data_IF_214669867785
#
_entry.id   IF_214669867785
#
_cell.length_a   1.000
_cell.length_b   1.000
_cell.length_c   1.000
_cell.angle_alpha   90.00
_cell.angle_beta   90.00
_cell.angle_gamma   90.00
#
_symmetry.space_group_name_H-M   'P 1'
#
loop_
_entity.id
_entity.type
_entity.pdbx_description
1 polymer ?
#
# COMPACT_ATOMS: atom_id res chain seq x y z
N UNK A 1 17.67 53.70 4.60
CA UNK A 1 17.65 52.29 5.83
C UNK A 1 16.52 51.33 5.24
N UNK A 2 16.85 49.82 5.25
CA UNK A 2 15.99 49.06 4.48
C UNK A 2 14.88 48.59 5.45
N UNK A 3 13.86 48.79 4.91
CA UNK A 3 12.59 48.53 5.75
C UNK A 3 12.45 46.55 5.83
N UNK A 4 12.28 46.46 7.43
CA UNK A 4 12.31 44.67 7.25
C UNK A 4 10.82 44.71 7.74
N UNK A 5 10.43 44.02 6.93
CA UNK A 5 8.79 43.66 6.87
C UNK A 5 8.79 42.53 7.57
N UNK A 6 8.00 42.20 8.69
CA UNK A 6 7.31 40.95 9.41
C UNK A 6 6.31 40.54 9.17
N UNK A 7 6.33 39.39 8.15
CA UNK A 7 5.21 38.38 7.88
C UNK A 7 4.59 37.26 9.18
N UNK A 8 3.60 37.85 9.73
CA UNK A 8 3.01 37.33 10.67
C UNK A 8 1.68 36.63 10.46
N UNK A 9 1.63 34.92 9.39
CA UNK A 9 1.28 34.34 9.02
C UNK A 9 0.22 33.24 9.74
N UNK A 10 -0.97 34.03 10.14
CA UNK A 10 -1.50 33.04 11.32
C UNK A 10 -2.11 31.86 10.50
N UNK A 11 -1.73 30.70 11.07
CA UNK A 11 -1.78 28.74 10.18
C UNK A 11 -3.05 29.16 10.86
N UNK A 12 -4.70 29.20 10.12
CA UNK A 12 -5.58 27.87 10.75
C UNK A 12 -5.91 27.23 9.38
N UNK A 13 -6.65 26.58 9.37
CA UNK A 13 -7.37 25.50 8.48
C UNK A 13 -8.18 25.47 7.12
N UNK A 14 -6.85 25.93 6.50
CA UNK A 14 -6.99 26.57 5.23
C UNK A 14 -6.65 25.32 4.59
N UNK A 15 -7.61 25.41 3.34
CA UNK A 15 -7.30 24.32 1.93
C UNK A 15 -6.03 24.78 1.70
N UNK A 16 -5.32 23.61 1.03
CA UNK A 16 -3.86 23.54 0.64
C UNK A 16 -3.47 24.35 -0.66
N UNK A 17 -4.10 24.99 -1.75
CA UNK A 17 -4.26 25.49 -2.79
C UNK A 17 -4.25 27.29 -2.15
N UNK A 18 -5.56 27.27 -1.49
CA UNK A 18 -5.36 28.62 -1.09
C UNK A 18 -4.09 29.51 -0.26
N UNK A 19 -3.63 28.68 0.41
CA UNK A 19 -2.45 29.09 1.76
C UNK A 19 -1.10 29.14 0.28
N UNK A 20 -0.86 28.20 -0.53
CA UNK A 20 -0.14 28.81 -2.21
C UNK A 20 -0.57 30.29 -2.64
N UNK A 21 -1.78 30.12 -3.03
CA UNK A 21 -2.32 31.91 -3.17
C UNK A 21 -2.14 32.65 -2.19
N UNK A 22 -2.00 32.94 -0.88
CA UNK A 22 -1.72 33.92 0.04
C UNK A 22 -0.58 33.80 0.41
N UNK A 23 0.69 33.05 0.08
CA UNK A 23 1.81 33.40 0.29
C UNK A 23 2.46 34.25 -1.08
N UNK A 24 2.07 33.43 -2.54
CA UNK A 24 2.36 34.34 -3.02
C UNK A 24 1.82 35.49 -3.13
N UNK A 25 0.34 35.77 -3.07
CA UNK A 25 0.03 37.37 -2.60
C UNK A 25 1.02 38.11 -1.95
N UNK A 26 1.55 37.76 -0.66
CA UNK A 26 2.26 38.17 0.07
C UNK A 26 4.09 38.51 -0.67
N UNK A 27 4.31 37.55 -1.27
CA UNK A 27 5.67 38.14 -2.07
C UNK A 27 5.39 38.51 -3.33
N UNK A 28 4.36 38.55 -3.03
CA UNK A 28 4.04 39.69 -4.19
C UNK A 28 4.36 40.94 -4.03
N UNK A 29 2.99 41.23 -2.90
CA UNK A 29 3.27 42.44 -2.00
C UNK A 29 4.68 42.96 -1.33
N UNK A 30 5.36 41.89 -1.12
CA UNK A 30 6.80 42.37 -0.67
C UNK A 30 8.18 42.64 -1.50
N UNK A 31 7.94 42.30 -2.86
CA UNK A 31 8.27 42.86 -4.01
C UNK A 31 8.06 44.01 -4.33
N UNK A 32 7.01 44.47 -4.04
CA UNK A 32 6.60 45.60 -4.55
C UNK A 32 6.33 45.44 -6.07
N UNK A 33 5.77 44.46 -6.90
CA UNK A 33 5.57 44.58 -7.93
C UNK A 33 4.08 43.98 -8.63
N UNK A 34 3.72 44.91 -8.72
CA UNK A 34 1.96 45.69 -8.75
C UNK A 34 1.96 44.99 -10.15
N UNK A 35 2.94 45.56 -10.81
CA UNK A 35 2.97 45.47 -12.85
C UNK A 35 4.02 44.59 -12.84
N UNK A 36 4.21 43.19 -12.77
CA UNK A 36 5.23 42.16 -12.94
C UNK A 36 5.12 41.47 -14.40
N UNK A 37 5.92 41.93 -15.14
CA UNK A 37 5.64 40.85 -16.51
C UNK A 37 5.25 39.39 -16.29
N UNK A 38 4.79 38.35 -16.98
CA UNK A 38 4.19 37.46 -17.34
C UNK A 38 5.32 36.37 -17.17
N UNK A 39 6.42 36.73 -17.42
CA UNK A 39 7.53 36.12 -17.36
C UNK A 39 8.24 35.40 -16.03
N UNK A 40 8.20 36.52 -15.07
CA UNK A 40 9.03 36.94 -14.04
C UNK A 40 7.90 35.82 -12.99
N UNK A 41 6.40 36.42 -13.31
CA UNK A 41 5.43 35.87 -12.22
C UNK A 41 5.81 34.42 -12.29
N UNK A 42 5.88 33.54 -13.70
CA UNK A 42 6.15 32.44 -13.75
C UNK A 42 7.40 31.58 -12.49
N UNK A 43 8.40 32.79 -12.46
CA UNK A 43 9.56 32.75 -11.92
C UNK A 43 9.46 32.27 -10.44
N UNK A 44 8.56 33.80 -9.89
CA UNK A 44 7.88 33.54 -8.66
C UNK A 44 7.50 31.99 -8.17
N UNK A 45 6.33 31.76 -9.36
CA UNK A 45 5.80 30.96 -8.93
C UNK A 45 6.04 30.06 -8.37
N UNK A 46 7.27 29.06 -9.25
CA UNK A 46 7.99 28.19 -9.29
C UNK A 46 8.55 28.11 -7.65
N UNK A 47 9.21 29.44 -7.81
CA UNK A 47 9.61 29.85 -6.23
C UNK A 47 8.79 29.43 -4.99
N UNK A 48 7.64 30.42 -4.94
CA UNK A 48 7.41 30.03 -3.85
C UNK A 48 6.45 28.30 -3.72
N UNK A 49 6.41 27.67 -4.67
CA UNK A 49 5.73 26.63 -5.03
C UNK A 49 7.07 25.79 -4.36
N UNK A 50 8.43 25.54 -4.88
CA UNK A 50 9.25 24.85 -4.29
C UNK A 50 9.86 24.97 -2.55
N UNK A 51 9.88 26.60 -2.03
CA UNK A 51 9.81 27.27 -0.92
C UNK A 51 8.49 26.27 -0.46
N UNK A 52 7.27 26.46 -0.49
CA UNK A 52 6.25 25.45 0.12
C UNK A 52 6.47 23.95 0.14
N UNK A 53 6.60 23.42 -0.87
CA UNK A 53 7.19 21.96 -0.55
C UNK A 53 8.39 21.31 0.27
N UNK A 54 9.53 22.10 0.00
CA UNK A 54 10.89 22.30 1.02
C UNK A 54 10.53 22.74 2.75
N UNK A 55 9.35 23.66 2.85
CA UNK A 55 9.23 23.66 4.11
C UNK A 55 8.55 22.43 4.50
N UNK A 56 7.37 21.66 3.58
CA UNK A 56 6.92 20.95 4.13
C UNK A 56 7.81 19.58 4.51
N UNK A 57 8.68 19.14 3.60
CA UNK A 57 9.78 18.62 4.28
C UNK A 57 10.48 18.69 5.58
N UNK A 58 10.69 19.88 5.67
CA UNK A 58 11.22 20.25 6.77
C UNK A 58 10.31 19.96 8.42
N UNK A 59 9.19 20.48 7.95
CA UNK A 59 8.10 20.25 9.02
C UNK A 59 7.27 18.94 9.40
N UNK A 60 7.40 18.46 8.51
CA UNK A 60 7.10 17.14 8.61
C UNK A 60 8.27 15.66 9.57
N UNK A 61 9.46 16.67 9.18
CA UNK A 61 11.07 16.02 10.14
C UNK A 61 11.28 16.67 11.38
N UNK A 62 10.29 17.63 11.36
CA UNK A 62 10.45 18.05 13.03
C UNK A 62 9.24 18.07 13.93
N UNK A 63 8.45 16.43 13.15
CA UNK A 63 6.96 15.72 14.03
C UNK A 63 6.50 16.65 13.82
N UNK A 64 5.91 18.32 13.09
CA UNK A 64 4.92 18.88 12.72
C UNK A 64 5.01 20.00 14.29
N UNK A 65 5.99 19.61 15.00
CA UNK A 65 6.17 20.45 16.35
C UNK A 65 7.36 21.88 16.00
N UNK A 66 6.19 23.36 16.62
CA UNK A 66 6.78 24.35 16.04
C UNK A 66 8.31 24.44 16.83
N UNK A 67 8.00 24.63 17.69
CA UNK A 67 9.85 24.81 18.69
C UNK A 67 10.56 23.84 18.21
N UNK A 68 10.67 22.90 17.89
CA UNK A 68 11.15 21.73 17.36
C UNK A 68 11.74 22.27 15.71
N UNK A 69 11.21 22.78 15.43
CA UNK A 69 10.93 22.85 13.98
C UNK A 69 11.78 24.58 13.97
N UNK A 70 11.80 25.15 14.59
CA UNK A 70 12.36 27.13 14.88
C UNK A 70 13.62 26.38 15.31
N UNK A 71 14.08 25.70 16.53
CA UNK A 71 15.03 25.06 17.10
C UNK A 71 16.19 24.44 15.78
N UNK A 72 15.66 23.83 15.61
CA UNK A 72 16.47 23.06 14.04
C UNK A 72 16.95 23.39 12.46
N UNK A 73 15.98 24.38 12.02
CA UNK A 73 16.18 25.16 11.27
C UNK A 73 16.01 26.65 11.40
N UNK A 74 16.60 27.54 12.10
CA UNK A 74 17.08 28.42 12.25
C UNK A 74 17.70 29.07 11.25
N UNK A 75 18.64 28.58 11.31
CA UNK A 75 19.93 29.28 9.57
C UNK A 75 19.05 28.90 8.83
N UNK A 76 18.33 28.40 8.36
CA UNK A 76 17.37 28.07 7.07
C UNK A 76 16.63 29.46 7.27
N UNK A 77 15.56 29.58 8.07
CA UNK A 77 14.49 30.51 8.56
C UNK A 77 15.69 31.84 8.28
N UNK A 78 16.56 32.14 8.15
CA UNK A 78 17.58 33.54 8.46
C UNK A 78 18.19 33.61 7.14
N UNK A 79 18.46 32.58 6.89
CA UNK A 79 18.82 32.76 5.02
C UNK A 79 18.59 33.97 4.55
N UNK A 80 19.71 34.46 3.66
CA UNK A 80 18.53 36.03 2.73
C UNK A 80 18.67 34.64 1.45
N UNK A 81 17.22 35.28 1.39
CA UNK A 81 17.10 34.81 -0.21
C UNK A 81 17.52 35.89 -1.28
N UNK A 82 18.08 35.64 -1.93
CA UNK A 82 18.97 36.49 -3.06
C UNK A 82 18.12 36.08 -4.54
N UNK A 83 16.93 36.57 -4.51
CA UNK A 83 16.56 36.17 -5.90
C UNK A 83 16.97 37.61 -7.04
N UNK A 84 17.92 36.70 -7.52
CA UNK A 84 18.89 37.04 -8.58
C UNK A 84 17.76 36.99 -10.04
N UNK A 85 17.48 38.08 -9.91
CA UNK A 85 16.39 38.30 -11.53
C UNK A 85 16.80 37.97 -12.83
N UNK A 86 18.55 37.92 -12.69
CA UNK A 86 18.54 37.28 -14.34
C UNK A 86 18.77 35.46 -13.83
N UNK A 87 18.81 34.94 -13.13
CA UNK A 87 19.08 33.59 -12.88
C UNK A 87 17.06 33.12 -13.06
N UNK A 88 16.25 34.08 -12.61
CA UNK A 88 14.82 33.43 -12.83
C UNK A 88 14.61 33.57 -14.51
N UNK A 89 14.98 34.54 -15.38
CA UNK A 89 15.03 34.68 -16.66
C UNK A 89 16.12 33.53 -16.99
N UNK A 90 16.84 33.00 -17.04
CA UNK A 90 17.41 31.67 -17.66
C UNK A 90 16.81 30.21 -17.11
N UNK A 91 16.11 30.32 -15.99
CA UNK A 91 15.51 29.20 -15.27
C UNK A 91 14.50 28.52 -16.18
N UNK A 92 13.49 29.86 -16.99
CA UNK A 92 12.50 29.69 -17.50
C UNK A 92 12.86 29.60 -19.12
N UNK A 93 14.28 29.66 -19.50
CA UNK A 93 14.90 29.47 -20.98
C UNK A 93 14.82 27.55 -21.16
N UNK A 94 15.74 26.85 -20.34
CA UNK A 94 16.11 25.31 -20.27
C UNK A 94 14.90 24.88 -19.92
N UNK A 95 13.96 24.38 -19.78
CA UNK A 95 13.05 23.12 -19.48
C UNK A 95 11.32 23.56 -19.93
N UNK A 96 11.85 24.59 -20.93
CA UNK A 96 10.30 24.92 -21.66
C UNK A 96 9.92 24.47 -23.05
N UNK A 97 10.59 23.98 -23.49
CA UNK A 97 10.59 24.11 -24.71
C UNK A 97 10.24 22.47 -25.28
N UNK A 98 9.92 21.66 -25.00
CA UNK A 98 9.44 20.62 -24.83
C UNK A 98 8.18 20.10 -23.62
N UNK A 99 7.25 21.43 -23.71
CA UNK A 99 5.93 21.33 -23.33
C UNK A 99 5.34 21.59 -24.60
N UNK A 100 4.70 21.12 -25.64
CA UNK A 100 3.49 21.10 -26.70
C UNK A 100 2.36 21.78 -25.87
N UNK A 101 1.93 22.79 -25.59
CA UNK A 101 0.34 23.21 -25.19
C UNK A 101 -0.52 22.26 -25.91
N UNK A 102 -1.33 21.38 -25.19
CA UNK A 102 -1.96 20.73 -26.11
C UNK A 102 -2.92 21.20 -27.00
N UNK A 103 -3.45 21.05 -27.51
CA UNK A 103 -4.11 21.63 -28.64
C UNK A 103 -5.20 21.21 -27.80
N UNK A 104 -6.30 21.68 -27.75
CA UNK A 104 -8.26 21.77 -26.71
C UNK A 104 -8.55 20.12 -28.40
N UNK A 105 -8.00 19.20 -27.93
CA UNK A 105 -8.80 18.04 -27.85
C UNK A 105 -10.13 18.08 -27.89
N UNK A 106 -10.90 18.11 -29.32
CA UNK A 106 -12.91 17.91 -29.32
C UNK A 106 -12.48 16.52 -28.67
N UNK A 107 -12.92 16.44 -27.11
CA UNK A 107 -12.73 15.63 -26.62
C UNK A 107 -14.16 16.12 -25.25
N UNK A 108 -15.48 16.28 -25.67
CA UNK A 108 -16.29 16.88 -25.22
C UNK A 108 -16.50 14.93 -23.77
N UNK A 109 -15.55 14.42 -23.58
CA UNK A 109 -15.89 13.53 -22.18
C UNK A 109 -15.53 14.08 -21.31
N UNK A 110 -16.22 13.77 -20.49
CA UNK A 110 -16.35 13.81 -18.85
C UNK A 110 -15.03 13.56 -18.22
N UNK A 111 -14.17 14.55 -17.74
CA UNK A 111 -13.16 14.07 -16.68
C UNK A 111 -13.52 13.83 -15.57
N UNK A 112 -13.72 12.08 -15.35
CA UNK A 112 -13.56 11.74 -13.99
C UNK A 112 -13.64 10.27 -13.81
N UNK A 113 -13.87 9.61 -14.81
CA UNK A 113 -14.33 7.93 -14.87
C UNK A 113 -13.33 7.20 -15.90
N UNK A 114 -12.68 6.36 -15.31
CA UNK A 114 -11.95 5.47 -16.85
C UNK A 114 -12.93 5.09 -17.52
N UNK A 115 -12.03 5.58 -19.00
CA UNK A 115 -13.30 4.68 -20.47
C UNK A 115 -13.34 3.05 -20.45
N UNK A 116 -12.12 2.67 -20.01
CA UNK A 116 -12.51 1.08 -19.95
C UNK A 116 -12.92 0.69 -18.23
N UNK A 117 -13.84 -0.66 -18.63
CA UNK A 117 -14.60 -1.50 -17.28
C UNK A 117 -12.81 -1.59 -16.81
N UNK A 118 -13.10 -1.82 -15.09
CA UNK A 118 -11.83 -2.42 -14.32
C UNK A 118 -11.14 -3.79 -15.07
N UNK A 119 -12.54 -4.88 -15.52
CA UNK A 119 -11.57 -6.38 -15.92
C UNK A 119 -11.07 -5.71 -16.81
N UNK A 120 -11.24 -4.95 -17.97
CA UNK A 120 -10.48 -4.77 -19.33
C UNK A 120 -9.33 -4.54 -18.92
N UNK A 121 -9.03 -3.20 -17.99
CA UNK A 121 -7.77 -2.88 -17.78
C UNK A 121 -6.58 -4.07 -16.86
N UNK A 122 -7.39 -5.32 -16.05
CA UNK A 122 -6.81 -6.12 -15.52
C UNK A 122 -6.26 -7.22 -16.62
N UNK A 123 -6.93 -7.15 -17.72
CA UNK A 123 -6.91 -8.24 -18.81
C UNK A 123 -5.79 -8.08 -19.89
N UNK A 124 -5.33 -6.84 -19.69
CA UNK A 124 -4.05 -6.24 -20.60
C UNK A 124 -3.23 -6.63 -19.84
N UNK A 125 -3.14 -7.37 -18.96
CA UNK A 125 -1.68 -7.03 -17.72
C UNK A 125 -0.91 -8.32 -18.21
N UNK A 126 -1.17 -9.85 -19.01
CA UNK A 126 -0.32 -10.77 -19.12
C UNK A 126 1.10 -10.86 -19.93
N UNK A 127 1.64 -9.62 -20.22
CA UNK A 127 2.54 -9.36 -20.92
C UNK A 127 3.91 -9.56 -19.96
N UNK A 128 4.52 -10.68 -19.88
CA UNK A 128 5.37 -11.20 -18.48
C UNK A 128 6.63 -9.76 -17.87
N UNK A 129 6.05 -8.71 -17.64
CA UNK A 129 6.92 -8.10 -16.81
C UNK A 129 5.92 -7.59 -16.04
N UNK A 130 4.53 -8.08 -15.51
CA UNK A 130 3.91 -7.65 -14.01
C UNK A 130 4.51 -8.68 -13.23
N UNK A 131 4.79 -8.29 -11.90
CA UNK A 131 4.45 -9.31 -11.15
C UNK A 131 3.39 -9.69 -10.46
N UNK A 132 2.85 -10.76 -10.77
CA UNK A 132 1.48 -11.78 -9.92
C UNK A 132 1.37 -10.59 -8.66
N UNK A 133 0.00 -10.86 -8.16
CA UNK A 133 -0.54 -10.73 -6.89
C UNK A 133 0.16 -11.28 -5.56
N UNK A 134 -0.47 -13.09 -6.04
CA UNK A 134 0.27 -14.15 -5.06
C UNK A 134 2.20 -13.78 -4.96
N UNK A 135 2.53 -13.73 -5.95
CA UNK A 135 4.09 -13.87 -6.10
C UNK A 135 4.63 -12.72 -4.78
N UNK A 136 3.84 -11.03 -5.20
CA UNK A 136 3.54 -9.86 -4.24
C UNK A 136 3.68 -9.93 -3.32
N UNK A 137 2.39 -10.87 -3.00
CA UNK A 137 2.06 -11.20 -1.75
C UNK A 137 2.68 -12.07 -0.43
N UNK A 138 3.42 -13.43 -1.63
CA UNK A 138 4.40 -14.38 -1.02
C UNK A 138 5.83 -13.76 -0.44
N UNK A 139 6.31 -12.87 -1.14
CA UNK A 139 7.30 -11.76 -1.51
C UNK A 139 7.36 -10.54 -0.02
N UNK A 140 6.16 -10.29 0.04
CA UNK A 140 5.50 -9.24 0.65
C UNK A 140 5.53 -9.81 2.75
N UNK A 141 5.06 -11.20 2.54
CA UNK A 141 5.12 -12.02 3.81
C UNK A 141 6.25 -12.58 4.39
N UNK A 142 7.35 -13.19 3.30
CA UNK A 142 8.70 -14.21 3.40
C UNK A 142 9.50 -12.79 4.08
N UNK A 143 9.54 -11.83 3.74
CA UNK A 143 10.36 -10.72 4.25
C UNK A 143 10.00 -9.96 5.34
N UNK A 144 8.86 -10.04 5.49
CA UNK A 144 8.08 -9.56 6.65
C UNK A 144 7.98 -7.87 6.74
N UNK A 145 7.70 -7.41 5.26
CA UNK A 145 7.48 -6.16 5.11
C UNK A 145 5.94 -5.35 6.38
N UNK A 146 6.39 -4.16 6.40
CA UNK A 146 5.40 -3.28 6.69
C UNK A 146 4.75 -2.49 5.57
N UNK A 147 3.21 -2.22 5.64
CA UNK A 147 2.82 -1.42 4.75
C UNK A 147 3.82 -0.28 4.02
N UNK A 148 4.42 0.74 5.19
CA UNK A 148 5.59 1.92 4.42
C UNK A 148 6.77 0.67 3.58
N UNK A 149 7.19 0.10 4.05
CA UNK A 149 8.47 -0.95 3.61
C UNK A 149 7.82 -0.87 1.93
N UNK A 150 6.61 -1.70 1.98
CA UNK A 150 6.31 -2.17 0.76
C UNK A 150 5.89 -0.73 -0.71
N UNK A 151 5.52 0.29 -0.07
CA UNK A 151 4.56 1.58 -0.33
C UNK A 151 6.02 1.94 -0.79
N UNK A 152 7.33 2.40 -0.42
CA UNK A 152 8.71 2.34 -0.29
C UNK A 152 9.09 2.23 -1.38
N UNK A 153 9.22 0.66 -1.31
CA UNK A 153 10.07 -0.37 -2.21
C UNK A 153 9.01 -0.60 -3.70
N UNK A 154 7.70 -0.91 -3.64
CA UNK A 154 6.77 -0.38 -4.84
C UNK A 154 7.17 0.84 -5.89
N UNK A 155 7.20 2.11 -4.46
CA UNK A 155 7.56 3.42 -5.81
C UNK A 155 8.98 3.37 -6.48
N UNK A 156 10.13 3.00 -5.49
CA UNK A 156 11.31 2.97 -6.13
C UNK A 156 11.40 2.23 -6.93
N UNK A 157 10.92 0.68 -7.14
CA UNK A 157 10.63 0.16 -8.21
C UNK A 157 9.90 0.57 -9.16
N UNK A 158 8.59 1.07 -9.26
CA UNK A 158 7.97 1.31 -10.27
C UNK A 158 8.29 2.49 -10.87
N UNK A 159 9.28 3.49 -10.35
CA UNK A 159 10.19 4.75 -11.00
C UNK A 159 10.94 4.43 -12.27
N UNK A 160 11.45 3.17 -11.94
CA UNK A 160 12.18 2.53 -12.56
C UNK A 160 11.78 1.62 -13.65
N UNK A 161 11.01 1.16 -13.04
CA UNK A 161 9.73 -0.29 -14.09
C UNK A 161 8.79 0.02 -13.79
N UNK A 162 8.02 1.02 -14.58
CA UNK A 162 6.68 1.21 -14.88
C UNK A 162 5.40 0.03 -14.33
N UNK A 163 4.39 -0.15 -13.24
CA UNK A 163 3.86 -1.17 -13.28
C UNK A 163 4.33 -2.58 -12.55
N UNK A 164 5.77 -2.81 -12.28
CA UNK A 164 6.58 -3.80 -11.75
C UNK A 164 5.20 -4.80 -10.77
N UNK A 165 4.87 -3.84 -9.53
CA UNK A 165 4.17 -4.29 -8.85
C UNK A 165 3.23 -3.81 -8.44
N UNK A 166 2.53 -4.29 -7.85
CA UNK A 166 1.11 -3.98 -7.72
C UNK A 166 0.62 -3.32 -6.32
N UNK A 167 -0.25 -2.62 -6.36
CA UNK A 167 -0.76 -1.45 -5.39
C UNK A 167 -1.07 -2.66 -4.20
N UNK A 168 -0.35 -1.75 -3.08
CA UNK A 168 -0.88 -2.60 -1.72
C UNK A 168 -2.25 -3.26 -1.94
N UNK A 169 -3.52 -2.19 -2.22
CA UNK A 169 -4.80 -2.21 -2.26
C UNK A 169 -5.36 -3.74 -3.19
N UNK A 170 -4.30 -4.22 -4.18
CA UNK A 170 -4.15 -5.44 -4.58
C UNK A 170 -4.07 -6.51 -3.96
N UNK A 171 -2.95 -6.06 -3.09
CA UNK A 171 -2.45 -7.34 -2.21
C UNK A 171 -3.23 -7.40 -1.30
N UNK A 172 -3.71 -6.39 -0.51
CA UNK A 172 -5.57 -6.58 0.62
C UNK A 172 -6.68 -7.18 0.03
N UNK A 173 -6.48 -7.18 -1.11
CA UNK A 173 -7.44 -7.98 -1.98
C UNK A 173 -7.16 -9.38 -2.00
N UNK A 174 -6.07 -9.42 -2.32
CA UNK A 174 -5.22 -10.76 -2.65
C UNK A 174 -5.30 -11.57 -1.25
N UNK A 175 -5.03 -10.84 -0.20
CA UNK A 175 -5.21 -11.79 1.47
C UNK A 175 -6.55 -11.93 1.25
N UNK A 176 -7.45 -11.27 1.06
CA UNK A 176 -9.53 -11.74 1.71
C UNK A 176 -9.55 -12.72 1.02
N UNK A 177 -9.05 -12.85 -0.34
CA UNK A 177 -9.19 -13.95 -0.83
C UNK A 177 -8.92 -15.21 -0.42
N UNK A 178 -7.74 -15.39 0.26
CA UNK A 178 -7.00 -16.57 1.17
C UNK A 178 -7.54 -16.10 2.63
N UNK A 179 -8.15 -16.05 3.17
CA UNK A 179 -8.64 -15.15 4.69
C UNK A 179 -9.85 -16.13 4.80
N UNK A 180 -10.24 -17.07 6.07
CA UNK A 180 -11.49 -17.55 6.23
C UNK A 180 -12.62 -16.55 6.75
N UNK A 181 -13.38 -17.26 6.09
CA UNK A 181 -14.92 -16.39 6.15
C UNK A 181 -15.43 -15.64 8.17
N UNK A 182 -15.59 -17.37 8.50
CA UNK A 182 -15.90 -17.16 10.27
C UNK A 182 -14.72 -17.62 10.45
N UNK A 183 -14.39 -15.82 11.40
CA UNK A 183 -13.18 -16.34 12.71
C UNK A 183 -14.17 -15.65 13.85
N UNK A 184 -14.19 -16.91 14.84
CA UNK A 184 -14.25 -16.03 16.19
C UNK A 184 -13.23 -16.11 17.34
N UNK A 185 -13.31 -14.23 17.67
CA UNK A 185 -12.53 -13.37 18.15
C UNK A 185 -12.67 -12.92 19.74
N UNK A 186 -12.22 -13.18 20.34
CA UNK A 186 -12.70 -13.01 21.70
C UNK A 186 -11.08 -12.76 22.79
N UNK A 187 -11.31 -11.64 23.47
CA UNK A 187 -9.74 -11.26 24.03
C UNK A 187 -9.47 -12.41 24.66
N UNK A 188 -9.74 -13.36 24.57
CA UNK A 188 -9.02 -14.53 25.41
C UNK A 188 -8.78 -16.16 24.38
N UNK A 189 -9.83 -16.15 23.41
CA UNK A 189 -9.23 -16.78 22.30
C UNK A 189 -9.63 -16.47 20.56
N UNK A 190 -9.12 -17.22 19.75
CA UNK A 190 -9.33 -17.01 18.55
C UNK A 190 -9.69 -18.76 17.66
N UNK A 191 -10.56 -18.87 17.11
CA UNK A 191 -10.78 -20.34 16.43
C UNK A 191 -11.67 -19.45 15.23
N UNK A 192 -11.06 -20.63 14.35
CA UNK A 192 -11.76 -20.92 12.97
C UNK A 192 -12.39 -22.16 12.55
N UNK A 193 -13.41 -22.02 12.52
CA UNK A 193 -14.32 -23.09 11.72
C UNK A 193 -13.41 -24.42 11.06
N UNK A 194 -13.21 -25.40 11.58
CA UNK A 194 -12.59 -26.71 10.98
C UNK A 194 -12.64 -26.81 9.05
N UNK A 195 -14.16 -27.04 8.90
CA UNK A 195 -14.87 -27.33 7.90
C UNK A 195 -14.54 -26.15 6.84
N UNK A 196 -14.76 -24.96 6.81
CA UNK A 196 -14.05 -23.65 6.59
C UNK A 196 -12.43 -23.66 6.12
N UNK A 197 -11.90 -24.44 7.05
CA UNK A 197 -10.46 -24.03 6.91
C UNK A 197 -9.81 -25.34 5.82
N UNK A 198 -10.47 -26.76 6.10
CA UNK A 198 -10.22 -27.48 5.25
C UNK A 198 -10.83 -27.46 3.85
N UNK A 199 -11.61 -26.81 3.52
CA UNK A 199 -12.26 -26.41 2.00
C UNK A 199 -11.34 -25.65 1.60
N UNK A 200 -11.30 -24.43 2.14
CA UNK A 200 -10.11 -22.99 1.81
C UNK A 200 -8.56 -23.71 1.16
N UNK A 201 -8.42 -24.82 2.11
CA UNK A 201 -6.86 -25.64 1.81
C UNK A 201 -7.27 -26.00 0.82
N UNK A 202 -8.35 -26.92 0.78
CA UNK A 202 -8.54 -27.99 -0.59
C UNK A 202 -8.43 -27.13 -1.81
N UNK A 203 -9.59 -26.10 -1.95
CA UNK A 203 -9.56 -25.21 -2.62
C UNK A 203 -8.07 -24.56 -3.42
N UNK A 204 -7.58 -24.07 -2.28
CA UNK A 204 -5.81 -23.65 -2.15
C UNK A 204 -5.16 -24.87 -3.20
N UNK A 205 -4.41 -26.24 -2.67
CA UNK A 205 -4.42 -27.07 -3.17
C UNK A 205 -4.77 -27.35 -4.92
N UNK A 206 -6.12 -27.27 -5.06
CA UNK A 206 -6.73 -27.93 -6.31
C UNK A 206 -6.21 -26.81 -7.22
N UNK A 207 -5.90 -25.74 -7.08
CA UNK A 207 -5.65 -24.96 -7.68
C UNK A 207 -4.19 -24.64 -8.33
N UNK A 208 -3.01 -25.49 -7.52
CA UNK A 208 -1.61 -25.97 -8.17
C UNK A 208 -1.40 -26.82 -8.41
N UNK A 209 -2.48 -27.95 -8.89
CA UNK A 209 -2.57 -29.36 -9.42
C UNK A 209 -2.53 -28.52 -11.40
N UNK A 210 -2.33 -28.91 -11.95
CA UNK A 210 -2.18 -29.08 -13.35
C UNK A 210 -4.02 -29.90 -13.85
N UNK A 211 -4.79 -28.83 -14.54
CA UNK A 211 -6.53 -29.01 -14.68
C UNK A 211 -6.02 -30.79 -15.61
N UNK A 212 -5.37 -30.88 -16.16
CA UNK A 212 -5.68 -31.67 -16.77
C UNK A 212 -5.11 -33.32 -16.40
N UNK A 213 -4.70 -33.01 -15.01
CA UNK A 213 -4.83 -34.42 -13.49
C UNK A 213 -5.51 -34.12 -12.67
N UNK A 214 -6.95 -33.82 -12.97
CA UNK A 214 -7.67 -33.72 -11.99
C UNK A 214 -8.59 -34.43 -13.32
N UNK A 215 -8.99 -35.94 -13.10
CA UNK A 215 -10.33 -36.11 -13.50
C UNK A 215 -11.55 -35.36 -12.78
N UNK A 216 -12.56 -35.89 -13.25
CA UNK A 216 -13.81 -35.67 -12.47
C UNK A 216 -14.38 -36.94 -11.68
N UNK A 217 -13.31 -37.17 -10.49
CA UNK A 217 -13.40 -38.31 -9.98
C UNK A 217 -13.07 -37.90 -8.38
N UNK A 218 -13.31 -38.44 -7.33
CA UNK A 218 -13.67 -37.76 -5.89
C UNK A 218 -11.93 -38.21 -5.27
N UNK A 219 -11.84 -37.42 -4.78
CA UNK A 219 -10.55 -36.75 -4.08
C UNK A 219 -10.51 -36.99 -2.51
N UNK A 220 -9.56 -37.34 -2.10
CA UNK A 220 -9.60 -37.57 -0.52
C UNK A 220 -8.21 -36.84 -0.04
N UNK A 221 -8.31 -35.77 0.87
CA UNK A 221 -7.83 -34.98 1.47
C UNK A 221 -7.02 -36.02 2.31
N UNK A 222 -6.10 -36.44 2.34
CA UNK A 222 -5.37 -37.45 3.65
C UNK A 222 -4.87 -36.89 4.58
N UNK A 223 -5.44 -36.09 5.65
CA UNK A 223 -4.46 -34.72 6.28
C UNK A 223 -4.16 -33.68 5.73
N UNK A 224 -3.26 -33.23 6.65
CA UNK A 224 -2.55 -32.23 5.72
C UNK A 224 -1.42 -32.26 5.00
N UNK A 225 -1.26 -33.86 4.62
CA UNK A 225 0.37 -34.47 3.78
C UNK A 225 -0.24 -34.49 2.14
N UNK A 226 -1.28 -35.34 1.97
CA UNK A 226 -1.38 -35.79 0.83
C UNK A 226 -3.06 -35.22 0.21
N UNK A 227 -2.97 -35.56 -1.06
CA UNK A 227 -4.04 -35.61 -1.63
C UNK A 227 -4.22 -36.42 -3.00
N UNK A 228 -5.16 -37.35 -2.84
CA UNK A 228 -5.13 -38.73 -3.15
C UNK A 228 -6.66 -39.00 -4.13
N UNK A 229 -6.75 -39.43 -5.20
CA UNK A 229 -7.59 -39.79 -5.96
C UNK A 229 -8.00 -41.14 -5.53
N UNK A 230 -9.71 -41.31 -5.21
CA UNK A 230 -10.12 -42.54 -4.51
C UNK A 230 -9.77 -43.76 -5.27
N UNK A 231 -10.37 -43.45 -6.34
CA UNK A 231 -10.41 -44.90 -7.28
C UNK A 231 -8.75 -45.46 -7.85
N UNK A 232 -7.80 -44.83 -7.88
CA UNK A 232 -6.69 -45.15 -8.03
C UNK A 232 -5.79 -45.11 -7.42
N UNK A 233 -5.79 -44.46 -6.23
CA UNK A 233 -4.66 -44.13 -5.15
C UNK A 233 -3.82 -43.78 -5.51
N UNK A 234 -4.05 -42.82 -6.83
CA UNK A 234 -2.92 -42.11 -7.14
C UNK A 234 -2.57 -40.84 -6.41
N UNK A 235 -1.41 -40.30 -5.93
CA UNK A 235 -1.20 -39.34 -5.47
C UNK A 235 -1.23 -37.91 -6.05
N UNK A 236 -1.54 -36.83 -5.88
CA UNK A 236 -1.72 -35.57 -7.05
C UNK A 236 -1.22 -34.37 -6.54
N UNK A 237 -0.95 -34.43 -5.05
CA UNK A 237 -0.34 -33.75 -4.22
C UNK A 237 0.06 -34.16 -3.11
N UNK A 238 1.30 -33.62 -2.62
CA UNK A 238 1.90 -34.43 -1.38
C UNK A 238 2.14 -32.73 -0.72
N UNK A 239 2.84 -32.57 0.24
CA UNK A 239 3.33 -31.59 0.87
C UNK A 239 5.01 -31.49 1.22
N UNK A 240 5.60 -30.64 -0.06
CA UNK A 240 7.14 -30.80 -0.22
C UNK A 240 7.50 -30.84 1.45
N UNK A 241 7.38 -29.76 1.93
CA UNK A 241 7.95 -29.96 3.33
C UNK A 241 7.04 -30.00 4.34
N UNK A 242 6.51 -31.28 5.00
CA UNK A 242 5.49 -32.48 6.12
C UNK A 242 6.28 -31.65 7.44
N UNK A 243 7.18 -31.25 7.99
CA UNK A 243 7.49 -30.86 9.16
C UNK A 243 8.01 -29.35 9.33
N UNK A 244 7.61 -28.94 8.23
CA UNK A 244 7.81 -27.01 7.91
C UNK A 244 6.37 -26.19 8.83
N UNK A 245 6.61 -25.78 9.20
CA UNK A 245 5.71 -24.65 9.80
C UNK A 245 4.98 -23.75 8.68
N UNK A 246 5.70 -23.51 7.63
CA UNK A 246 4.51 -22.80 6.58
C UNK A 246 3.64 -23.31 6.39
N UNK A 247 3.35 -24.80 6.18
CA UNK A 247 1.84 -25.64 6.41
C UNK A 247 1.12 -25.94 7.29
N UNK A 248 1.80 -25.31 8.36
CA UNK A 248 1.21 -25.61 9.48
C UNK A 248 0.37 -24.33 9.93
N UNK A 249 -1.30 -24.44 9.77
CA UNK A 249 -2.64 -23.48 9.70
C UNK A 249 -2.76 -23.65 11.05
N UNK A 250 -3.27 -22.75 11.93
CA UNK A 250 -3.72 -22.66 13.06
C UNK A 250 -4.97 -22.76 12.97
N UNK A 251 -5.57 -23.41 14.06
CA UNK A 251 -7.35 -23.58 13.88
C UNK A 251 -7.81 -22.68 14.92
N UNK A 252 -7.45 -23.16 16.59
CA UNK A 252 -7.46 -22.28 17.81
C UNK A 252 -6.18 -21.64 18.61
N UNK A 253 -6.35 -20.91 18.83
CA UNK A 253 -5.87 -20.02 19.84
C UNK A 253 -6.23 -19.55 21.27
N UNK A 254 -5.63 -20.05 22.61
CA UNK A 254 -6.49 -19.47 23.72
C UNK A 254 -5.40 -19.10 25.07
N UNK A 255 -5.58 -17.71 25.55
CA UNK A 255 -4.69 -16.73 25.94
C UNK A 255 -4.71 -17.71 27.37
N UNK A 256 -4.01 -18.53 28.08
CA UNK A 256 -4.26 -19.24 29.16
C UNK A 256 -3.24 -17.78 29.59
N UNK A 257 -3.84 -17.67 31.19
CA UNK A 257 -3.07 -17.00 32.33
C UNK A 257 -2.29 -17.89 32.74
N UNK A 258 -1.16 -18.64 33.22
CA UNK A 258 -0.98 -19.87 34.06
C UNK A 258 -0.36 -19.43 35.15
N UNK A 259 -1.81 -19.38 36.12
CA UNK A 259 -2.16 -19.54 37.23
C UNK A 259 -2.40 -21.14 37.47
N UNK A 260 -1.70 -21.64 38.18
CA UNK A 260 -1.47 -23.15 38.91
C UNK A 260 -2.85 -23.68 38.63
N UNK A 261 -3.92 -24.27 37.54
CA UNK A 261 -4.81 -25.06 37.07
C UNK A 261 -4.38 -26.17 36.20
N UNK A 262 -3.61 -27.03 36.63
CA UNK A 262 -3.54 -28.51 35.64
C UNK A 262 -4.88 -28.90 34.88
N UNK A 263 -5.96 -28.49 35.24
CA UNK A 263 -7.23 -29.41 35.20
C UNK A 263 -7.74 -28.65 33.61
N UNK A 264 -7.51 -27.38 33.63
CA UNK A 264 -7.77 -26.82 32.19
C UNK A 264 -6.96 -27.06 30.85
N UNK A 265 -5.71 -27.90 31.25
CA UNK A 265 -5.39 -28.39 29.69
C UNK A 265 -6.13 -29.55 29.25
N UNK A 266 -6.71 -30.63 29.99
CA UNK A 266 -7.27 -31.98 29.73
C UNK A 266 -8.51 -31.66 28.95
N UNK A 267 -9.71 -30.83 29.80
CA UNK A 267 -10.84 -30.31 28.94
C UNK A 267 -10.63 -30.05 26.98
N UNK A 268 -9.00 -29.46 27.11
CA UNK A 268 -8.99 -29.25 25.54
C UNK A 268 -8.89 -29.91 24.84
N UNK A 269 -8.68 -31.52 24.84
CA UNK A 269 -8.46 -32.43 24.39
C UNK A 269 -9.83 -33.11 23.98
N UNK A 270 -10.49 -33.17 24.54
CA UNK A 270 -11.86 -33.49 24.61
C UNK A 270 -13.09 -33.53 23.86
N UNK A 271 -12.87 -31.79 23.60
CA UNK A 271 -14.06 -31.59 22.69
C UNK A 271 -13.51 -31.38 20.74
N UNK A 272 -12.35 -31.90 20.72
CA UNK A 272 -11.67 -31.69 19.52
C UNK A 272 -11.70 -33.01 18.69
N UNK A 273 -11.99 -33.88 19.73
CA UNK A 273 -12.14 -35.54 19.24
C UNK A 273 -13.74 -35.50 18.61
N UNK A 274 -14.59 -34.82 19.19
CA UNK A 274 -16.16 -35.09 18.67
C UNK A 274 -16.20 -34.61 17.21
N UNK A 275 -15.77 -32.73 17.58
CA UNK A 275 -15.96 -32.55 15.96
C UNK A 275 -15.49 -33.08 15.13
N UNK A 276 -14.04 -33.84 15.10
CA UNK A 276 -13.66 -34.92 13.89
C UNK A 276 -14.81 -36.04 13.91
N UNK A 277 -15.50 -36.58 14.85
CA UNK A 277 -15.81 -37.62 14.04
C UNK A 277 -17.37 -37.47 13.60
N UNK A 278 -18.19 -36.21 13.91
CA UNK A 278 -19.27 -35.61 13.44
C UNK A 278 -19.00 -35.34 11.73
N UNK A 279 -17.85 -34.36 11.84
CA UNK A 279 -17.12 -34.11 10.24
C UNK A 279 -17.23 -35.54 9.13
N UNK A 280 -16.74 -36.48 9.81
CA UNK A 280 -16.60 -37.94 9.00
C UNK A 280 -17.96 -38.85 8.60
N UNK A 281 -19.17 -38.28 9.34
CA UNK A 281 -20.12 -38.95 9.00
C UNK A 281 -21.16 -38.07 8.26
N UNK A 282 -20.66 -37.17 7.26
CA UNK A 282 -21.24 -36.69 6.29
C UNK A 282 -20.35 -36.78 5.21
#
# INVERSE_FOLDING_TARGET
MPETIAISVKCRKVPEKERESKVLEGVICILGVENCPAQLMTGVKAFVHWSCVDFKKKWVNCNRTFNLFIKKYQSWLNEKVDINKSELANKVGTEVNNIEEPQPGSSGLSRGRPLKSFEELSKIGDSNKRMSVEKALAMYLDIGLSFRKYSILRSSINAIHPDTMPSYYMLQRGKSEVSHNQIETSDIYSEVDLQNLLDKTTNSIIKLIPKDDIMNTSLTLVSKLQLVEDERKNVLWQNPATSSTFYCRPIKFIFIVDESNENSKLDLCSSDEEEIRTSNSQ
#
